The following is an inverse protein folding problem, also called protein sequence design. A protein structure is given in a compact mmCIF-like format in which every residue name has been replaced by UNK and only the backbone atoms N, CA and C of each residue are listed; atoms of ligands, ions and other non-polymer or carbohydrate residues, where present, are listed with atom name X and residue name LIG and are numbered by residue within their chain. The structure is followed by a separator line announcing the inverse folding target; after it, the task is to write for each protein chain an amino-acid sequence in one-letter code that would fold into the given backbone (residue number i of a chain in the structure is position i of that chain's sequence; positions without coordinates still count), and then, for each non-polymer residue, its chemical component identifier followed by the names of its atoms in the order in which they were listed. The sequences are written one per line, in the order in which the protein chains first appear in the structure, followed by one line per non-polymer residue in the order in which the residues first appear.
data_IF_851434609672
#
_entry.id   IF_851434609672
#
_cell.length_a   1.000
_cell.length_b   1.000
_cell.length_c   1.000
_cell.angle_alpha   90.00
_cell.angle_beta   90.00
_cell.angle_gamma   90.00
#
_symmetry.space_group_name_H-M   'P 1'
#
loop_
_entity.id
_entity.type
_entity.pdbx_description
1 polymer ?
#
# COMPACT_ATOMS: atom_id res chain seq x y z
N UNK A 1 35.60 -43.29 31.03
CA UNK A 1 34.39 -42.56 31.20
C UNK A 1 34.55 -41.10 31.19
N UNK A 2 33.63 -40.14 30.88
CA UNK A 2 33.21 -38.67 30.71
C UNK A 2 34.07 -37.88 29.50
N UNK A 3 33.51 -36.74 29.15
CA UNK A 3 32.20 -36.97 28.36
C UNK A 3 32.31 -36.08 27.25
N UNK A 4 31.07 -35.68 26.26
CA UNK A 4 31.28 -34.79 25.33
C UNK A 4 30.91 -33.38 25.70
N UNK A 5 31.18 -32.37 24.74
CA UNK A 5 30.76 -31.07 24.54
C UNK A 5 30.89 -31.31 23.39
N UNK A 6 29.25 -31.52 22.67
CA UNK A 6 28.68 -30.28 21.60
C UNK A 6 29.18 -28.83 21.59
N UNK A 7 29.34 -27.81 21.22
CA UNK A 7 29.53 -26.45 21.37
C UNK A 7 28.84 -26.13 20.26
N UNK A 8 26.86 -26.35 20.47
CA UNK A 8 25.90 -25.78 20.02
C UNK A 8 26.46 -23.82 19.13
N UNK A 9 26.54 -23.68 17.99
CA UNK A 9 26.37 -22.73 17.78
C UNK A 9 24.46 -22.19 17.50
N UNK A 10 24.51 -21.14 18.71
CA UNK A 10 23.35 -20.78 18.75
C UNK A 10 23.44 -19.53 17.83
N UNK A 11 22.27 -20.04 16.72
CA UNK A 11 22.11 -19.32 15.54
C UNK A 11 21.36 -17.98 16.72
N UNK A 12 21.39 -17.29 16.90
CA UNK A 12 20.75 -15.83 17.11
C UNK A 12 20.06 -15.47 15.73
N UNK A 13 18.77 -16.44 15.67
CA UNK A 13 17.95 -15.71 14.85
C UNK A 13 17.67 -14.14 15.30
N UNK A 14 18.54 -13.14 14.39
CA UNK A 14 17.80 -11.98 14.82
C UNK A 14 16.46 -11.87 14.55
N UNK A 15 15.38 -11.68 15.39
CA UNK A 15 14.09 -11.42 14.97
C UNK A 15 13.72 -10.20 14.85
N UNK A 16 13.51 -10.14 13.63
CA UNK A 16 13.04 -8.87 12.63
C UNK A 16 11.61 -8.50 13.25
N UNK A 17 11.47 -7.53 14.12
CA UNK A 17 10.22 -7.32 14.68
C UNK A 17 8.87 -7.36 13.83
N UNK A 18 8.50 -8.63 14.41
CA UNK A 18 7.24 -8.60 13.63
C UNK A 18 5.85 -8.04 14.13
N UNK A 19 5.47 -7.53 13.04
CA UNK A 19 4.53 -6.27 13.56
C UNK A 19 3.40 -6.46 14.78
N UNK A 20 3.50 -6.17 15.49
CA UNK A 20 2.93 -6.38 17.05
C UNK A 20 1.55 -5.56 17.13
N UNK A 21 1.65 -4.63 16.16
CA UNK A 21 0.00 -3.71 15.75
C UNK A 21 -0.93 -4.50 16.33
N UNK A 22 -2.64 -3.45 16.56
CA UNK A 22 -3.61 -4.27 15.70
C UNK A 22 -3.79 -4.65 14.44
N UNK A 23 -4.86 -5.81 14.58
CA UNK A 23 -4.64 -6.59 13.33
C UNK A 23 -5.56 -5.98 11.91
N UNK A 24 -5.06 -5.93 11.29
CA UNK A 24 -5.63 -5.30 9.50
C UNK A 24 -6.80 -5.59 9.66
N UNK A 25 -7.57 -4.64 9.32
CA UNK A 25 -9.00 -3.99 8.77
C UNK A 25 -8.90 -5.01 7.45
N UNK A 26 -10.19 -5.52 6.67
CA UNK A 26 -10.59 -5.69 5.31
C UNK A 26 -9.91 -4.73 4.67
N UNK A 27 -9.53 -5.48 3.27
CA UNK A 27 -8.63 -4.62 2.18
C UNK A 27 -8.00 -3.53 2.88
N UNK A 28 -7.06 -4.37 4.09
CA UNK A 28 -6.00 -3.69 4.62
C UNK A 28 -4.54 -4.11 4.53
N UNK A 29 -3.66 -4.15 3.84
CA UNK A 29 -2.50 -4.57 4.37
C UNK A 29 -1.12 -3.69 4.84
N UNK A 30 -0.75 -4.55 5.89
CA UNK A 30 0.53 -3.42 6.21
C UNK A 30 2.17 -4.16 5.49
N UNK A 31 2.73 -3.23 4.99
CA UNK A 31 3.98 -3.94 4.59
C UNK A 31 5.08 -3.29 5.38
N UNK A 32 6.76 -3.89 4.93
CA UNK A 32 7.76 -3.04 5.45
C UNK A 32 8.28 -2.76 4.01
N UNK A 33 8.23 -1.15 3.92
CA UNK A 33 9.14 -0.81 2.95
C UNK A 33 10.83 -1.09 2.82
N UNK A 34 11.39 -1.60 1.50
CA UNK A 34 12.93 -1.71 1.87
C UNK A 34 13.43 -0.22 1.87
N UNK A 35 14.62 0.17 2.12
CA UNK A 35 15.65 1.12 3.43
C UNK A 35 16.82 1.00 1.45
N UNK A 36 16.36 2.36 0.61
CA UNK A 36 16.88 2.38 -0.61
C UNK A 36 17.93 3.50 0.04
N UNK A 37 19.18 3.25 -0.72
CA UNK A 37 20.35 3.72 -0.06
C UNK A 37 20.49 5.11 -0.79
N UNK A 38 19.54 5.73 -1.75
CA UNK A 38 19.47 6.83 -2.79
C UNK A 38 18.68 7.85 -1.35
N UNK A 39 18.65 7.72 -0.48
CA UNK A 39 17.32 8.41 0.35
C UNK A 39 18.16 8.39 1.59
N UNK A 40 19.03 7.74 1.95
CA UNK A 40 19.66 7.47 3.27
C UNK A 40 20.24 8.37 3.83
N UNK A 41 20.66 9.80 2.96
CA UNK A 41 21.64 10.67 3.12
C UNK A 41 20.31 11.94 3.58
N UNK A 42 19.17 11.56 3.29
CA UNK A 42 17.61 12.76 3.87
C UNK A 42 18.13 13.19 5.01
N UNK A 43 17.59 14.14 5.69
CA UNK A 43 17.10 14.53 6.67
C UNK A 43 15.73 14.46 7.09
N UNK A 44 15.13 13.68 6.46
CA UNK A 44 13.43 13.29 6.75
C UNK A 44 13.62 12.20 7.88
N UNK A 45 12.70 12.64 8.89
CA UNK A 45 12.18 10.93 9.95
C UNK A 45 11.89 10.02 9.05
N UNK A 46 12.60 8.91 9.80
CA UNK A 46 12.07 7.66 9.58
C UNK A 46 10.47 7.57 8.45
N UNK A 47 9.56 8.10 9.42
CA UNK A 47 8.32 7.71 9.12
C UNK A 47 7.93 8.88 7.89
N UNK A 48 8.27 10.02 7.59
CA UNK A 48 8.12 10.72 6.69
C UNK A 48 8.63 10.00 5.44
N UNK A 49 10.30 9.21 5.58
CA UNK A 49 10.52 9.21 3.89
C UNK A 49 9.96 7.83 4.23
N UNK A 50 9.15 7.41 5.03
CA UNK A 50 8.34 5.70 4.94
C UNK A 50 6.81 5.98 3.75
N UNK A 51 6.51 7.32 4.59
CA UNK A 51 5.37 7.90 3.62
C UNK A 51 5.31 8.11 2.03
N UNK A 52 6.69 9.45 1.89
CA UNK A 52 7.31 9.49 0.80
C UNK A 52 7.00 8.66 -0.58
N UNK A 53 7.87 7.16 0.21
CA UNK A 53 8.14 5.87 -0.63
C UNK A 53 6.84 5.41 -0.78
N UNK A 54 5.85 5.20 0.13
CA UNK A 54 4.86 4.85 0.17
C UNK A 54 4.00 5.54 -1.02
N UNK A 55 4.20 6.68 -1.06
CA UNK A 55 3.40 7.74 -2.24
C UNK A 55 3.61 7.28 -3.55
N UNK A 56 5.17 7.20 -3.46
CA UNK A 56 5.90 7.27 -4.22
C UNK A 56 5.77 6.01 -5.70
N UNK A 57 5.57 5.26 -4.69
CA UNK A 57 5.19 3.89 -5.35
C UNK A 57 3.49 3.95 -6.01
N UNK A 58 2.28 4.17 -5.07
CA UNK A 58 1.49 4.50 -5.45
C UNK A 58 1.37 5.45 -6.75
N UNK A 59 1.62 6.42 -6.77
CA UNK A 59 2.02 7.10 -8.00
C UNK A 59 2.26 6.60 -8.94
N UNK A 60 2.92 5.96 -9.02
CA UNK A 60 3.79 5.24 -10.08
C UNK A 60 2.95 3.94 -10.79
N UNK A 61 1.94 2.98 -9.63
CA UNK A 61 1.19 2.32 -10.25
C UNK A 61 0.37 2.41 -11.03
N UNK A 62 -0.18 3.71 -10.41
CA UNK A 62 -1.75 4.71 -10.89
C UNK A 62 -1.41 4.88 -12.29
N UNK A 63 0.00 5.80 -12.49
CA UNK A 63 0.12 6.54 -14.05
C UNK A 63 0.69 5.15 -14.94
N UNK A 64 1.22 4.27 -14.63
CA UNK A 64 1.59 2.65 -14.68
C UNK A 64 0.50 2.16 -15.03
N UNK A 65 -0.11 2.04 -15.97
CA UNK A 65 -1.72 1.79 -15.88
C UNK A 65 -1.76 0.26 -16.53
N UNK A 66 -0.51 -0.62 -16.46
CA UNK A 66 -0.01 -1.87 -16.91
C UNK A 66 -0.83 -2.91 -16.07
N UNK A 67 -1.09 -2.84 -15.13
CA UNK A 67 -1.72 -3.76 -14.35
C UNK A 67 -3.20 -4.31 -14.35
N UNK A 68 -3.58 -5.78 -14.48
CA UNK A 68 -5.03 -6.37 -14.41
C UNK A 68 -5.91 -5.11 -13.15
N UNK A 69 -6.68 -4.20 -13.39
CA UNK A 69 -7.06 -3.24 -12.13
C UNK A 69 -8.41 -4.44 -11.74
N UNK A 70 -8.57 -5.14 -12.62
CA UNK A 70 -10.08 -6.64 -11.90
C UNK A 70 -11.64 -4.82 -13.05
N UNK A 71 -11.17 -3.89 -13.89
CA UNK A 71 -12.67 -3.23 -14.28
C UNK A 71 -12.83 -4.39 -15.60
N UNK A 72 -14.62 -4.39 -14.92
CA UNK A 72 -15.30 -4.83 -16.27
C UNK A 72 -15.36 -3.99 -17.66
N UNK A 73 -15.60 -4.91 -18.67
CA UNK A 73 -15.76 -3.63 -20.40
C UNK A 73 -16.91 -2.91 -20.53
N UNK A 74 -16.06 -1.91 -21.31
CA UNK A 74 -16.81 -0.62 -21.04
C UNK A 74 -16.64 0.60 -19.87
N UNK A 75 -15.99 0.17 -19.01
CA UNK A 75 -15.04 0.87 -17.97
C UNK A 75 -13.39 1.46 -18.98
N UNK A 76 -13.47 2.63 -19.02
CA UNK A 76 -12.04 3.07 -18.97
C UNK A 76 -11.47 3.11 -17.64
N UNK A 77 -9.83 3.49 -18.03
CA UNK A 77 -8.98 3.12 -17.16
C UNK A 77 -9.00 4.29 -15.48
N UNK A 78 -8.30 3.76 -14.84
CA UNK A 78 -9.02 4.84 -13.61
C UNK A 78 -7.92 6.13 -14.21
N UNK A 79 -9.12 7.35 -13.69
CA UNK A 79 -8.29 8.71 -13.76
C UNK A 79 -8.48 9.55 -12.53
N UNK A 80 -7.60 10.30 -12.35
CA UNK A 80 -8.23 11.40 -11.61
C UNK A 80 -9.23 12.28 -11.25
N UNK A 81 -10.62 12.68 -10.66
CA UNK A 81 -11.32 12.68 -11.28
C UNK A 81 -11.38 14.40 -10.82
N UNK A 82 -10.39 14.85 -10.23
CA UNK A 82 -10.18 16.25 -9.70
C UNK A 82 -8.67 16.74 -10.05
N UNK A 83 -8.16 15.89 -10.69
CA UNK A 83 -6.62 16.07 -11.29
C UNK A 83 -5.50 16.10 -9.68
N UNK A 84 -4.73 16.99 -9.53
CA UNK A 84 -4.02 17.15 -8.21
C UNK A 84 -5.18 16.60 -6.89
N UNK A 85 -6.31 17.50 -7.04
CA UNK A 85 -7.19 17.73 -5.92
C UNK A 85 -7.91 16.21 -5.22
N UNK A 86 -7.70 15.35 -5.93
CA UNK A 86 -7.90 13.96 -5.94
C UNK A 86 -6.77 13.44 -5.23
N UNK A 87 -5.51 14.32 -4.84
CA UNK A 87 -4.91 13.47 -3.42
C UNK A 87 -4.65 14.75 -2.05
N UNK A 88 -5.21 13.84 -0.94
CA UNK A 88 -5.25 14.63 0.18
C UNK A 88 -4.02 14.61 0.57
N UNK A 89 -3.51 15.01 1.83
CA UNK A 89 -2.52 15.37 2.54
C UNK A 89 -3.17 14.97 3.49
N UNK A 90 -3.77 13.95 4.63
CA UNK A 90 -3.94 14.22 6.10
C UNK A 90 -3.38 13.83 6.97
N UNK A 91 -2.89 15.33 7.28
CA UNK A 91 -1.40 15.49 8.67
C UNK A 91 -0.92 16.76 8.59
N UNK A 92 -0.44 17.41 9.64
CA UNK A 92 0.41 18.28 9.77
C UNK A 92 1.71 18.35 8.92
N UNK A 93 2.38 19.99 9.22
CA UNK A 93 3.30 19.85 8.90
C UNK A 93 4.56 19.28 8.74
N UNK A 94 4.68 18.94 9.82
CA UNK A 94 5.93 18.35 10.59
C UNK A 94 5.50 16.69 11.28
N UNK A 95 4.10 16.45 10.90
CA UNK A 95 3.66 15.26 10.63
C UNK A 95 4.03 14.05 9.82
N UNK A 96 3.76 12.71 10.31
CA UNK A 96 4.11 11.38 9.57
C UNK A 96 3.18 11.56 8.16
N UNK A 97 3.96 11.57 6.83
CA UNK A 97 2.98 11.62 5.76
C UNK A 97 1.57 10.75 5.09
N UNK A 98 0.51 11.00 5.75
CA UNK A 98 -0.24 9.84 5.44
C UNK A 98 -0.92 10.84 4.54
N UNK A 99 -1.81 9.63 2.85
CA UNK A 99 -1.90 10.42 1.91
C UNK A 99 -3.39 9.65 2.09
N UNK A 100 -4.33 10.28 1.08
CA UNK A 100 -5.57 9.75 0.18
C UNK A 100 -5.62 10.46 -0.69
N UNK A 101 -5.77 9.47 -1.75
CA UNK A 101 -6.01 9.26 -3.44
C UNK A 101 -7.44 8.88 -3.17
N UNK A 102 -8.12 9.60 -4.45
CA UNK A 102 -9.51 9.29 -5.07
C UNK A 102 -9.05 8.76 -6.71
N UNK A 103 -9.82 8.34 -7.38
CA UNK A 103 -9.95 7.84 -8.69
C UNK A 103 -10.76 7.22 -8.92
N UNK A 104 -11.46 7.34 -10.12
CA UNK A 104 -12.45 7.57 -10.73
C UNK A 104 -12.76 6.54 -11.84
N UNK A 105 -12.98 5.50 -12.41
CA UNK A 105 -13.32 5.33 -13.56
C UNK A 105 -14.95 5.18 -14.49
N UNK A 106 -15.10 5.67 -15.25
CA UNK A 106 -16.14 6.25 -16.04
C UNK A 106 -16.79 4.85 -16.99
N UNK A 107 -17.99 4.47 -16.94
CA UNK A 107 -18.27 3.00 -18.27
C UNK A 107 -18.90 4.56 -19.40
N UNK A 108 -18.50 4.48 -20.51
CA UNK A 108 -18.75 5.50 -21.23
C UNK A 108 -20.74 5.71 -21.76
N UNK A 109 -20.99 4.17 -22.24
CA UNK A 109 -21.82 3.67 -22.10
C UNK A 109 -23.37 4.04 -21.66
N UNK A 110 -22.95 3.39 -20.28
CA UNK A 110 -24.08 3.48 -19.34
C UNK A 110 -24.03 5.16 -18.31
N UNK A 111 -23.07 5.69 -18.18
CA UNK A 111 -22.51 6.59 -17.05
C UNK A 111 -22.36 6.27 -16.27
N UNK A 112 -22.08 4.50 -15.35
CA UNK A 112 -21.95 4.52 -14.00
C UNK A 112 -20.47 4.36 -14.09
N UNK A 113 -20.38 4.94 -12.91
CA UNK A 113 -18.96 5.29 -11.97
C UNK A 113 -18.88 4.14 -11.01
N UNK A 114 -17.13 3.63 -11.04
CA UNK A 114 -16.23 2.96 -10.55
C UNK A 114 -15.22 4.04 -9.23
N UNK A 115 -15.23 4.43 -8.27
CA UNK A 115 -14.77 4.84 -7.53
C UNK A 115 -13.37 3.78 -6.80
N UNK A 116 -12.22 4.49 -6.29
CA UNK A 116 -11.55 3.64 -5.67
C UNK A 116 -10.76 5.08 -4.55
N UNK A 117 -10.66 4.72 -3.26
CA UNK A 117 -10.19 5.72 -2.31
C UNK A 117 -9.07 4.73 -1.54
N UNK A 118 -8.17 4.79 -2.01
CA UNK A 118 -6.51 4.68 -1.07
C UNK A 118 -6.11 5.62 -0.59
N UNK A 119 -5.75 5.06 0.80
CA UNK A 119 -5.19 5.50 2.35
C UNK A 119 -4.34 4.46 2.74
N UNK A 120 -2.82 5.79 2.36
CA UNK A 120 -1.46 5.39 3.21
C UNK A 120 -1.13 5.74 4.31
N UNK A 121 -0.48 5.54 5.61
CA UNK A 121 -0.33 5.59 6.99
C UNK A 121 0.91 4.90 6.77
N UNK A 122 2.27 5.43 6.95
CA UNK A 122 3.38 5.17 8.06
C UNK A 122 2.53 4.89 9.37
N UNK A 123 3.04 3.70 9.72
CA UNK A 123 3.12 3.11 11.39
C UNK A 123 4.68 3.17 12.02
N UNK A 124 5.09 3.95 12.15
CA UNK A 124 6.78 3.41 12.86
C UNK A 124 7.68 3.84 11.58
N UNK A 125 8.70 3.83 11.75
CA UNK A 125 9.98 3.68 11.05
C UNK A 125 10.12 3.22 9.73
N UNK A 126 9.87 2.24 8.78
CA UNK A 126 9.45 1.55 8.13
C UNK A 126 8.23 1.19 7.46
N UNK A 127 7.65 0.46 8.17
CA UNK A 127 5.97 -0.05 8.27
C UNK A 127 5.06 0.83 7.73
N UNK A 128 4.39 0.37 6.66
CA UNK A 128 3.20 1.62 6.18
C UNK A 128 1.93 0.78 5.84
N UNK A 129 1.02 1.42 6.41
CA UNK A 129 -0.32 0.70 6.40
C UNK A 129 -1.18 1.19 5.15
N UNK A 130 -1.81 0.42 4.50
CA UNK A 130 -2.40 0.63 3.24
C UNK A 130 -3.74 0.00 3.16
N UNK A 131 -4.76 1.03 2.93
CA UNK A 131 -6.27 0.33 2.81
C UNK A 131 -6.50 0.96 1.45
N UNK A 132 -7.67 -0.28 0.99
CA UNK A 132 -8.31 0.14 -0.84
C UNK A 132 -9.41 -0.10 -0.64
N UNK A 133 -10.06 1.15 -0.71
CA UNK A 133 -11.96 0.98 -1.13
C UNK A 133 -11.99 1.48 -2.11
N UNK A 134 -13.62 0.57 -2.71
CA UNK A 134 -13.43 0.50 -3.86
C UNK A 134 -15.77 0.93 -4.05
N UNK A 135 -16.20 2.16 -4.26
CA UNK A 135 -17.68 1.58 -4.74
C UNK A 135 -17.68 2.13 -5.94
N UNK A 136 -19.48 1.76 -6.22
CA UNK A 136 -19.36 1.53 -7.88
C UNK A 136 -21.21 2.02 -7.95
N UNK A 137 -21.63 2.43 -8.72
CA UNK A 137 -22.82 2.71 -8.95
C UNK A 137 -23.71 1.90 -9.84
N UNK A 138 -22.66 0.38 -10.29
CA UNK A 138 -23.59 -0.56 -10.97
C UNK A 138 -23.34 -2.12 -10.45
N UNK A 139 -24.60 -2.01 -10.28
CA UNK A 139 -24.63 -3.62 -9.25
C UNK A 139 -23.74 -4.88 -9.82
N UNK A 140 -23.32 -4.98 -11.13
CA UNK A 140 -23.01 -6.00 -11.59
C UNK A 140 -21.25 -5.92 -11.24
N UNK A 141 -20.87 -4.70 -11.32
CA UNK A 141 -19.38 -4.87 -10.34
C UNK A 141 -18.63 -5.06 -9.14
N UNK A 142 -18.02 -5.88 -9.34
CA UNK A 142 -17.38 -6.41 -7.96
C UNK A 142 -16.58 -5.61 -7.25
N UNK A 143 -16.16 -4.67 -6.27
CA UNK A 143 -15.45 -4.17 -6.02
C UNK A 143 -14.54 -4.47 -5.23
N UNK A 144 -14.52 -5.93 -4.26
CA UNK A 144 -13.99 -6.75 -3.57
C UNK A 144 -12.56 -7.19 -4.41
N UNK A 145 -13.33 -7.10 -6.09
CA UNK A 145 -12.03 -7.56 -6.74
C UNK A 145 -11.31 -6.95 -7.17
N UNK A 146 -11.84 -5.67 -7.38
CA UNK A 146 -10.91 -4.63 -8.11
C UNK A 146 -9.75 -3.94 -6.85
N UNK A 147 -10.51 -4.19 -5.37
CA UNK A 147 -9.69 -3.64 -4.26
C UNK A 147 -8.47 -4.92 -3.97
N UNK A 148 -8.43 -6.55 -3.97
CA UNK A 148 -7.71 -6.85 -4.11
C UNK A 148 -7.10 -7.48 -5.22
N UNK A 149 -7.21 -6.60 -6.28
CA UNK A 149 -6.02 -6.76 -7.57
C UNK A 149 -5.25 -5.65 -7.41
N UNK A 150 -5.83 -4.18 -6.91
CA UNK A 150 -4.88 -3.40 -6.54
C UNK A 150 -4.10 -3.71 -5.78
N UNK A 151 -4.45 -4.00 -4.35
CA UNK A 151 -3.43 -4.72 -2.81
C UNK A 151 -2.35 -5.32 -3.72
N UNK A 152 -2.93 -6.35 -4.69
CA UNK A 152 -2.08 -7.27 -5.10
C UNK A 152 -1.00 -6.88 -5.97
N UNK A 153 -1.23 -5.62 -6.91
CA UNK A 153 -0.06 -4.90 -7.46
C UNK A 153 0.97 -4.38 -6.78
N UNK A 154 0.10 -3.68 -5.76
CA UNK A 154 1.20 -3.04 -4.79
C UNK A 154 1.88 -3.72 -4.00
N UNK A 155 2.00 -4.78 -3.06
CA UNK A 155 2.45 -5.65 -2.72
C UNK A 155 3.41 -6.72 -3.28
N UNK A 156 3.42 -6.68 -4.78
CA UNK A 156 4.20 -7.39 -5.38
C UNK A 156 5.02 -6.27 -6.01
N UNK A 157 5.04 -5.25 -5.39
CA UNK A 157 6.50 -4.42 -5.84
C UNK A 157 7.92 -5.01 -5.34
N UNK A 158 8.89 -4.71 -5.82
CA UNK A 158 9.81 -5.39 -5.43
C UNK A 158 11.00 -4.65 -4.27
N UNK A 159 10.40 -3.88 -3.87
CA UNK A 159 10.02 -2.57 -2.65
C UNK A 159 9.45 -2.94 -1.39
N UNK A 160 8.91 -3.79 -1.63
CA UNK A 160 8.05 -4.19 -0.73
C UNK A 160 8.26 -5.63 0.20
N UNK A 161 7.75 -5.76 1.31
CA UNK A 161 7.57 -6.86 2.07
C UNK A 161 6.26 -6.68 2.73
N UNK A 162 5.65 -7.91 2.39
CA UNK A 162 4.52 -8.04 3.00
C UNK A 162 4.42 -8.67 4.57
N UNK A 163 4.02 -8.03 5.34
CA UNK A 163 3.98 -8.05 6.39
C UNK A 163 2.76 -8.49 7.36
N UNK A 164 1.80 -8.01 7.24
CA UNK A 164 0.13 -8.84 7.41
C UNK A 164 -0.60 -8.05 7.00
N UNK A 165 -1.93 -8.71 6.67
CA UNK A 165 -3.32 -8.51 5.19
C UNK A 165 -4.21 -9.17 6.02
N UNK A 166 -5.44 -8.05 6.36
CA UNK A 166 -6.85 -8.27 6.52
C UNK A 166 -7.65 -9.09 5.69
N UNK A 167 -8.28 -9.89 6.48
CA UNK A 167 -8.99 -10.50 5.58
C UNK A 167 -10.52 -10.33 5.79
#
# INVERSE_FOLDING_TARGET
MKKALLSTALLLSACAPTYTGPKPAPNEVIVEISPNAALSNSTLAPEQMTGIRGFSLISVLMIFQSFDTGLPAGYERFSFPDGADSMTRIGEKDAPMHMRAHWRSVNAATGHTVEVLWDSQPIGGKLLKVRVTATTTDGNVNTGRIEDSLLRAFVNSKDLTLVARGR
#
